data_IF_493756278768
#
_entry.id   IF_493756278768
#
_cell.length_a   1.000
_cell.length_b   1.000
_cell.length_c   1.000
_cell.angle_alpha   90.00
_cell.angle_beta   90.00
_cell.angle_gamma   90.00
#
_symmetry.space_group_name_H-M   'P 1'
#
loop_
_entity.id
_entity.type
_entity.pdbx_description
1 polymer ?
#
# COMPACT_ATOMS: atom_id res chain seq x y z
N UNK A 1 -26.46 -32.04 57.64
CA UNK A 1 -26.02 -30.47 57.36
C UNK A 1 -25.53 -29.82 56.34
N UNK A 2 -26.02 -29.78 55.09
CA UNK A 2 -25.95 -29.75 53.63
C UNK A 2 -26.16 -28.34 53.62
N UNK A 3 -24.72 -27.41 53.12
CA UNK A 3 -24.37 -26.06 53.00
C UNK A 3 -24.48 -25.86 51.32
N UNK A 4 -25.30 -25.54 50.74
CA UNK A 4 -25.60 -24.90 49.74
C UNK A 4 -24.49 -23.85 49.51
N UNK A 5 -23.60 -23.94 48.60
CA UNK A 5 -22.88 -22.91 47.75
C UNK A 5 -23.55 -22.12 46.85
N UNK A 6 -23.62 -21.22 47.12
CA UNK A 6 -24.01 -20.38 46.26
C UNK A 6 -23.38 -19.30 45.15
N UNK A 7 -23.12 -19.62 44.30
CA UNK A 7 -22.83 -19.24 43.37
C UNK A 7 -22.58 -18.30 42.57
N UNK A 8 -22.15 -17.18 42.65
CA UNK A 8 -22.70 -15.53 42.80
C UNK A 8 -22.27 -15.41 40.44
N UNK A 9 -23.64 -15.20 40.25
CA UNK A 9 -24.18 -15.02 38.74
C UNK A 9 -22.95 -13.77 38.25
N UNK A 10 -22.37 -14.59 37.32
CA UNK A 10 -21.70 -13.70 36.26
C UNK A 10 -22.40 -13.07 35.83
N UNK A 11 -22.53 -11.74 35.87
CA UNK A 11 -22.69 -10.17 34.65
C UNK A 11 -22.02 -10.60 33.44
N UNK A 12 -22.67 -10.95 32.67
CA UNK A 12 -22.06 -11.22 31.36
C UNK A 12 -22.00 -9.50 30.67
N UNK A 13 -21.11 -9.27 30.55
CA UNK A 13 -20.75 -7.78 30.27
C UNK A 13 -20.86 -7.64 28.83
N UNK A 14 -21.76 -7.37 28.32
CA UNK A 14 -21.96 -7.13 26.78
C UNK A 14 -21.00 -6.23 25.88
N UNK A 15 -19.80 -7.12 25.78
CA UNK A 15 -18.64 -6.44 24.80
C UNK A 15 -19.35 -6.02 23.54
N UNK A 16 -19.36 -4.46 23.50
CA UNK A 16 -19.93 -3.65 22.66
C UNK A 16 -19.09 -4.40 21.39
N UNK A 17 -20.04 -5.26 20.11
CA UNK A 17 -19.31 -5.49 18.72
C UNK A 17 -18.72 -4.20 18.11
N UNK A 18 -17.44 -4.51 17.30
CA UNK A 18 -17.26 -3.44 16.62
C UNK A 18 -17.98 -3.82 15.07
N UNK A 19 -18.98 -4.20 15.08
CA UNK A 19 -20.41 -4.02 14.37
C UNK A 19 -21.31 -3.12 14.85
N UNK A 20 -21.90 -3.27 16.26
CA UNK A 20 -23.01 -2.17 16.95
C UNK A 20 -21.75 -1.08 16.71
N UNK A 21 -21.27 -0.70 17.09
CA UNK A 21 -20.12 0.33 16.87
C UNK A 21 -20.34 1.24 15.08
N UNK A 22 -20.16 0.31 14.45
CA UNK A 22 -20.22 0.25 13.14
C UNK A 22 -21.59 1.11 12.59
N UNK A 23 -22.63 0.39 12.85
CA UNK A 23 -24.38 0.24 12.77
C UNK A 23 -24.06 1.57 13.49
N UNK A 24 -23.94 2.02 14.86
CA UNK A 24 -24.47 3.25 15.75
C UNK A 24 -23.69 4.43 15.02
N UNK A 25 -22.15 4.08 14.62
CA UNK A 25 -22.07 5.28 13.55
C UNK A 25 -22.85 5.75 12.46
N UNK A 26 -22.92 4.61 11.12
CA UNK A 26 -23.39 5.01 10.03
C UNK A 26 -25.09 5.15 10.71
N UNK A 27 -25.72 4.66 11.81
CA UNK A 27 -27.17 5.56 11.82
C UNK A 27 -26.86 7.20 12.35
N UNK A 28 -25.89 7.47 13.21
CA UNK A 28 -25.17 8.24 13.42
C UNK A 28 -25.06 9.64 12.46
N UNK A 29 -23.88 9.41 11.75
CA UNK A 29 -23.78 9.96 10.22
C UNK A 29 -25.12 10.34 9.24
N UNK A 30 -26.00 9.16 9.42
CA UNK A 30 -26.94 9.21 8.12
C UNK A 30 -28.29 10.25 8.80
N UNK A 31 -28.05 10.19 10.19
CA UNK A 31 -28.84 11.07 10.97
C UNK A 31 -28.55 12.77 10.84
N UNK A 32 -26.88 12.46 10.96
CA UNK A 32 -26.55 13.72 10.90
C UNK A 32 -26.19 14.44 9.38
N UNK A 33 -26.65 13.98 8.56
CA UNK A 33 -26.27 14.23 7.30
C UNK A 33 -26.81 15.70 6.41
N UNK A 34 -27.41 16.24 7.23
CA UNK A 34 -27.71 17.56 6.15
C UNK A 34 -26.91 19.04 7.24
N UNK A 35 -26.77 18.81 8.55
CA UNK A 35 -26.11 19.67 9.75
C UNK A 35 -24.87 19.43 9.09
N UNK A 36 -24.04 18.12 8.85
CA UNK A 36 -22.65 17.73 9.08
C UNK A 36 -22.13 18.10 7.16
N UNK A 37 -23.22 17.98 5.88
CA UNK A 37 -22.99 18.63 4.94
C UNK A 37 -23.43 19.85 4.74
N UNK A 38 -23.96 20.83 5.68
CA UNK A 38 -24.25 22.08 5.73
C UNK A 38 -22.19 22.58 6.44
N UNK A 39 -22.19 22.06 7.41
CA UNK A 39 -20.89 22.29 8.25
C UNK A 39 -19.69 22.03 7.02
N UNK A 40 -19.52 21.01 6.49
CA UNK A 40 -18.18 20.60 5.83
C UNK A 40 -18.47 21.45 4.83
N UNK A 41 -19.66 21.92 3.84
CA UNK A 41 -19.52 22.82 2.74
C UNK A 41 -19.33 24.01 3.32
N UNK A 42 -19.37 24.66 4.09
CA UNK A 42 -19.27 26.12 4.71
C UNK A 42 -17.65 26.35 4.47
N UNK A 43 -16.95 25.01 5.06
CA UNK A 43 -15.34 25.34 5.06
C UNK A 43 -15.01 24.61 3.95
N UNK A 44 -14.47 25.82 3.04
CA UNK A 44 -13.70 24.74 1.88
C UNK A 44 -12.66 24.00 1.98
N UNK A 45 -12.19 23.74 3.34
CA UNK A 45 -10.91 23.46 3.84
C UNK A 45 -11.19 21.81 4.15
N UNK A 46 -12.10 21.88 4.81
CA UNK A 46 -13.06 21.01 5.22
C UNK A 46 -13.34 19.90 4.14
N UNK A 47 -14.08 20.53 3.30
CA UNK A 47 -15.09 19.96 1.92
C UNK A 47 -13.92 19.62 1.26
N UNK A 48 -12.58 20.21 0.91
CA UNK A 48 -11.36 19.49 0.08
C UNK A 48 -10.75 17.99 0.87
N UNK A 49 -10.54 18.22 2.32
CA UNK A 49 -10.44 17.37 3.03
C UNK A 49 -11.24 15.96 3.32
N UNK A 50 -12.63 16.21 2.93
CA UNK A 50 -13.77 15.32 3.07
C UNK A 50 -13.45 14.45 1.48
N UNK A 51 -13.35 15.55 0.39
CA UNK A 51 -13.74 15.09 -0.77
C UNK A 51 -11.95 13.87 -1.23
N UNK A 52 -11.29 14.51 -0.94
CA UNK A 52 -9.74 13.26 -0.38
C UNK A 52 -9.96 12.26 -0.10
N UNK A 53 -10.51 12.32 1.12
CA UNK A 53 -10.67 11.02 2.13
C UNK A 53 -11.51 10.21 1.44
N UNK A 54 -12.72 10.53 1.31
CA UNK A 54 -13.82 9.40 0.28
C UNK A 54 -13.10 9.21 -1.04
N UNK A 55 -12.78 9.99 -1.80
CA UNK A 55 -12.12 9.86 -2.95
C UNK A 55 -10.49 8.43 -2.59
N UNK A 56 -9.90 8.33 -2.10
CA UNK A 56 -8.96 7.84 -1.68
C UNK A 56 -9.49 6.52 -0.67
N UNK A 57 -10.29 6.47 -0.04
CA UNK A 57 -11.28 5.49 0.56
C UNK A 57 -11.82 4.56 -0.54
N UNK A 58 -12.77 5.26 -0.76
CA UNK A 58 -13.72 4.56 -2.11
C UNK A 58 -12.86 4.20 -3.40
N UNK A 59 -11.80 4.42 -3.54
CA UNK A 59 -10.85 3.83 -4.54
C UNK A 59 -10.14 2.42 -4.57
N UNK A 60 -9.37 2.70 -3.05
CA UNK A 60 -9.01 1.71 -2.61
C UNK A 60 -9.44 0.18 -2.03
N UNK A 61 -10.86 0.74 -1.92
CA UNK A 61 -11.91 -0.43 -1.45
C UNK A 61 -12.08 -1.93 -2.50
N UNK A 62 -12.30 -1.58 -3.38
CA UNK A 62 -12.50 -2.64 -4.20
C UNK A 62 -10.96 -3.37 -4.38
N UNK A 63 -9.75 -2.87 -4.42
CA UNK A 63 -8.35 -3.39 -4.95
C UNK A 63 -8.07 -4.11 -3.23
N UNK A 64 -8.51 -3.13 -2.74
CA UNK A 64 -8.80 -3.93 -0.61
C UNK A 64 -9.01 -5.41 -0.56
N UNK A 65 -10.22 -5.20 -1.41
CA UNK A 65 -11.13 -6.38 -0.78
C UNK A 65 -10.58 -7.40 -2.12
N UNK A 66 -10.20 -7.03 -3.45
CA UNK A 66 -9.34 -8.41 -4.39
C UNK A 66 -8.35 -8.58 -3.20
N UNK A 67 -7.29 -7.97 -3.10
CA UNK A 67 -6.08 -8.45 -2.47
C UNK A 67 -6.64 -9.16 -0.85
N UNK A 68 -7.34 -9.32 -0.16
CA UNK A 68 -7.71 -9.42 1.23
C UNK A 68 -8.46 -11.21 0.41
N UNK A 69 -8.68 -11.09 -0.66
CA UNK A 69 -9.66 -12.66 -1.22
C UNK A 69 -8.46 -13.36 -1.64
N UNK A 70 -7.68 -12.65 -2.44
CA UNK A 70 -6.26 -13.41 -2.86
C UNK A 70 -5.42 -13.82 -1.72
N UNK A 71 -5.34 -13.42 -0.75
CA UNK A 71 -4.73 -13.45 0.67
C UNK A 71 -5.30 -14.52 1.24
N UNK A 72 -6.76 -14.48 1.55
CA UNK A 72 -7.43 -15.22 2.27
C UNK A 72 -7.91 -16.91 1.57
N UNK A 73 -7.60 -16.78 -0.27
CA UNK A 73 -7.00 -18.11 -0.47
C UNK A 73 -5.60 -18.44 -0.45
N UNK A 74 -4.62 -17.46 -0.41
CA UNK A 74 -3.73 -18.08 -0.20
C UNK A 74 -3.39 -18.92 1.29
N UNK A 75 -3.94 -17.94 2.38
CA UNK A 75 -3.94 -18.85 3.56
C UNK A 75 -4.89 -20.01 3.39
N UNK A 76 -5.89 -20.25 2.98
CA UNK A 76 -6.64 -21.55 2.61
C UNK A 76 -6.06 -22.74 1.83
N UNK A 77 -5.26 -22.20 0.67
CA UNK A 77 -5.15 -23.73 -0.13
C UNK A 77 -3.41 -23.62 0.08
N UNK A 78 -2.54 -22.66 0.04
CA UNK A 78 -1.49 -22.86 0.30
C UNK A 78 -0.77 -22.64 1.33
N UNK A 79 -0.38 -24.01 1.59
CA UNK A 79 0.63 -24.36 2.93
C UNK A 79 2.28 -24.07 2.97
N UNK A 80 2.66 -23.38 3.77
CA UNK A 80 4.00 -22.60 3.70
C UNK A 80 5.48 -23.56 3.37
N UNK A 81 4.64 -24.70 3.10
CA UNK A 81 5.85 -25.88 2.71
C UNK A 81 6.13 -25.79 1.17
N UNK A 82 4.58 -25.54 0.35
CA UNK A 82 4.67 -25.36 -0.60
C UNK A 82 4.91 -23.85 -1.43
N UNK A 83 4.66 -22.86 -0.90
CA UNK A 83 5.03 -21.76 -0.89
C UNK A 83 6.44 -21.65 -1.05
N UNK A 84 7.48 -22.39 -0.26
CA UNK A 84 8.81 -22.34 -0.36
C UNK A 84 9.35 -23.05 -1.45
N UNK A 85 8.47 -24.16 -1.71
CA UNK A 85 8.86 -25.01 -2.95
C UNK A 85 8.70 -24.69 -4.30
N UNK A 86 7.41 -23.51 -4.46
CA UNK A 86 7.78 -22.65 -5.75
C UNK A 86 8.07 -21.07 -5.90
N UNK A 87 9.10 -20.71 -5.00
CA UNK A 87 10.02 -20.18 -5.35
C UNK A 87 11.03 -21.13 -5.72
N UNK A 88 11.87 -19.77 -6.48
CA UNK A 88 13.41 -20.24 -6.77
C UNK A 88 14.02 -20.36 -5.48
N UNK A 89 14.90 -22.01 -5.30
CA UNK A 89 15.93 -21.82 -4.45
C UNK A 89 16.84 -20.67 -4.17
N UNK A 90 17.27 -19.78 -5.49
CA UNK A 90 17.94 -18.66 -5.85
C UNK A 90 17.00 -17.43 -4.92
N UNK A 91 17.95 -16.69 -4.46
CA UNK A 91 17.30 -15.42 -3.50
C UNK A 91 16.86 -14.50 -5.11
N UNK A 92 17.98 -13.95 -5.86
CA UNK A 92 18.03 -13.41 -6.92
C UNK A 92 16.68 -13.93 -7.80
N UNK A 93 16.82 -14.64 -7.86
CA UNK A 93 15.94 -15.80 -9.00
C UNK A 93 14.32 -15.61 -8.42
N UNK A 94 14.24 -15.69 -7.26
CA UNK A 94 12.83 -15.54 -6.88
C UNK A 94 12.44 -13.83 -6.05
N UNK A 95 13.58 -13.07 -6.38
CA UNK A 95 12.92 -11.52 -6.39
C UNK A 95 13.08 -11.01 -8.08
N UNK A 96 13.50 -11.58 -8.86
CA UNK A 96 12.86 -11.57 -10.45
C UNK A 96 11.18 -12.15 -10.58
N UNK A 97 11.22 -13.28 -9.97
CA UNK A 97 9.97 -14.26 -10.44
C UNK A 97 9.30 -13.67 -9.65
N UNK A 98 9.21 -12.97 -8.50
CA UNK A 98 7.99 -11.65 -7.51
C UNK A 98 7.90 -10.41 -8.32
N UNK A 99 8.98 -9.52 -9.21
CA UNK A 99 8.60 -8.55 -9.62
C UNK A 99 7.97 -8.66 -10.86
N UNK A 100 8.26 -10.26 -11.73
CA UNK A 100 7.64 -10.58 -13.06
C UNK A 100 5.93 -11.19 -11.95
N UNK A 101 5.98 -11.95 -11.01
CA UNK A 101 4.50 -11.54 -10.94
C UNK A 101 2.97 -10.43 -10.38
N UNK A 102 4.07 -9.40 -9.95
CA UNK A 102 3.85 -8.19 -9.62
C UNK A 102 2.67 -7.32 -10.92
N UNK A 103 3.68 -7.60 -12.09
CA UNK A 103 3.03 -7.66 -13.14
C UNK A 103 1.77 -7.92 -13.64
N UNK A 104 2.02 -9.19 -13.65
CA UNK A 104 0.65 -10.02 -14.29
C UNK A 104 -0.71 -9.84 -13.04
N UNK A 105 -0.73 -8.90 -11.77
CA UNK A 105 -1.87 -9.38 -10.72
C UNK A 105 -2.53 -7.72 -11.29
N UNK A 106 -3.48 -7.45 -11.59
CA UNK A 106 -3.99 -5.84 -11.89
C UNK A 106 -4.50 -5.60 -9.89
N UNK A 107 -3.74 -4.75 -9.54
CA UNK A 107 -4.17 -4.43 -8.14
C UNK A 107 -3.48 -2.66 -7.57
N UNK A 108 -4.03 -2.28 -6.89
CA UNK A 108 -3.13 -0.95 -6.35
C UNK A 108 -1.96 -1.30 -4.80
N UNK A 109 -1.63 -0.48 -4.26
CA UNK A 109 -0.78 -1.13 -3.34
C UNK A 109 -1.47 -1.68 -1.79
N UNK A 110 -2.65 -1.34 -1.99
CA UNK A 110 -3.48 -1.49 -0.86
C UNK A 110 -4.52 -3.06 -1.15
N UNK A 111 -4.39 -3.89 -2.16
CA UNK A 111 -4.25 -5.07 -2.03
C UNK A 111 -2.76 -5.63 -1.95
N UNK A 112 -1.65 -5.14 -2.52
CA UNK A 112 -1.05 -5.49 -2.70
C UNK A 112 -0.10 -5.79 -1.20
N UNK A 113 -0.18 -4.97 -0.49
CA UNK A 113 0.27 -5.05 1.01
C UNK A 113 -0.24 -6.56 1.77
N UNK A 114 -1.47 -6.52 2.09
CA UNK A 114 -2.21 -8.42 2.39
C UNK A 114 -1.28 -9.53 1.80
N UNK A 115 -1.35 -9.11 0.61
CA UNK A 115 -0.87 -10.71 -0.46
C UNK A 115 0.37 -10.99 0.35
N UNK A 116 1.14 -9.72 0.04
CA UNK A 116 2.49 -9.73 0.33
C UNK A 116 2.88 -10.13 1.76
N UNK A 117 2.12 -9.74 2.75
CA UNK A 117 2.40 -9.89 3.99
C UNK A 117 1.73 -11.51 4.31
N UNK A 118 1.20 -12.37 3.58
CA UNK A 118 1.26 -13.63 3.07
C UNK A 118 1.76 -14.59 2.73
N UNK A 119 2.79 -13.83 1.72
CA UNK A 119 3.61 -14.48 1.13
C UNK A 119 4.84 -14.46 1.92
N UNK A 120 5.05 -13.03 2.46
CA UNK A 120 6.27 -13.28 3.61
C UNK A 120 6.46 -14.58 4.91
N UNK A 121 4.78 -14.74 5.27
CA UNK A 121 4.47 -16.02 6.25
C UNK A 121 5.18 -15.40 7.47
N UNK A 122 4.98 -16.32 8.40
CA UNK A 122 5.77 -15.74 9.76
C UNK A 122 7.02 -17.29 10.37
N UNK A 123 7.93 -17.25 11.01
CA UNK A 123 8.88 -17.82 11.55
C UNK A 123 10.17 -17.33 11.05
N UNK A 124 11.46 -18.13 11.00
CA UNK A 124 13.22 -17.88 11.52
C UNK A 124 13.91 -18.35 9.80
N UNK A 125 15.10 -18.00 9.72
CA UNK A 125 15.69 -18.29 8.93
C UNK A 125 16.16 -18.48 7.59
N UNK A 126 16.70 -18.41 6.74
CA UNK A 126 16.68 -18.22 5.42
C UNK A 126 16.24 -18.57 3.95
N UNK A 127 15.02 -19.51 4.54
CA UNK A 127 13.88 -19.39 3.63
C UNK A 127 12.88 -18.23 3.96
N UNK A 128 12.70 -18.01 4.96
CA UNK A 128 12.35 -17.03 5.21
C UNK A 128 12.41 -15.39 5.24
N UNK A 129 13.96 -15.14 4.74
CA UNK A 129 14.74 -14.33 4.45
C UNK A 129 14.76 -13.90 2.96
N UNK A 130 14.14 -15.39 2.17
CA UNK A 130 13.96 -15.10 0.67
C UNK A 130 12.85 -14.97 0.43
N UNK A 131 11.65 -15.73 1.59
CA UNK A 131 10.26 -15.26 0.71
C UNK A 131 9.84 -13.49 0.98
N UNK A 132 10.66 -13.48 1.93
CA UNK A 132 10.51 -11.56 2.08
C UNK A 132 11.26 -11.32 1.56
N UNK A 133 12.68 -11.07 0.96
CA UNK A 133 12.88 -10.56 -0.17
C UNK A 133 11.77 -10.67 -1.18
N UNK A 134 11.17 -11.85 -1.81
CA UNK A 134 10.24 -11.90 -2.52
C UNK A 134 8.89 -11.28 -2.63
N UNK A 135 8.11 -11.17 -1.18
CA UNK A 135 7.24 -10.73 -0.66
C UNK A 135 7.47 -9.12 -1.11
N UNK A 136 8.44 -8.91 -0.54
CA UNK A 136 8.59 -7.03 -0.68
C UNK A 136 9.09 -6.69 -2.09
N UNK A 137 9.74 -7.50 -2.97
CA UNK A 137 9.60 -7.11 -4.67
C UNK A 137 8.28 -7.42 -5.01
N UNK A 138 7.20 -8.37 -4.71
CA UNK A 138 5.90 -8.45 -5.14
C UNK A 138 5.05 -7.24 -5.12
N UNK A 139 4.93 -6.69 -3.35
CA UNK A 139 4.64 -5.70 -3.20
C UNK A 139 4.92 -4.20 -3.62
N UNK A 140 6.03 -3.84 -4.04
CA UNK A 140 6.33 -3.03 -4.62
C UNK A 140 6.14 -2.69 -6.11
N UNK A 141 6.53 -4.17 -6.86
CA UNK A 141 6.17 -4.28 -7.98
C UNK A 141 4.82 -4.42 -8.56
N UNK A 142 3.72 -5.16 -8.28
CA UNK A 142 2.42 -4.89 -8.47
C UNK A 142 1.61 -3.65 -8.70
N UNK A 143 1.77 -2.48 -7.71
CA UNK A 143 1.06 -1.32 -7.54
C UNK A 143 1.67 -0.73 -8.82
N UNK A 144 2.95 -0.50 -9.15
CA UNK A 144 3.89 0.26 -9.70
C UNK A 144 4.06 -0.38 -11.95
N UNK A 145 3.86 -1.67 -11.96
CA UNK A 145 4.04 -2.34 -13.19
C UNK A 145 3.10 -2.89 -13.60
N UNK A 146 1.77 -2.90 -12.92
CA UNK A 146 0.76 -4.08 -13.72
C UNK A 146 0.17 -2.99 -14.90
N UNK A 147 -0.79 -3.91 -15.69
CA UNK A 147 -0.93 -3.14 -17.02
C UNK A 147 -1.69 -2.21 -17.49
N UNK A 148 -2.89 -2.18 -15.90
CA UNK A 148 -4.07 -0.81 -15.82
C UNK A 148 -3.18 0.54 -16.00
N UNK A 149 -1.88 0.18 -14.82
CA UNK A 149 -0.68 1.10 -14.79
C UNK A 149 -0.50 1.99 -16.02
N UNK A 150 0.17 0.89 -16.25
CA UNK A 150 0.88 0.99 -18.04
C UNK A 150 -0.07 1.76 -19.02
N UNK A 151 -0.99 1.45 -19.35
CA UNK A 151 -2.12 2.03 -19.70
C UNK A 151 -2.33 3.20 -19.41
N UNK A 152 -2.57 3.57 -17.96
CA UNK A 152 -2.95 4.82 -17.59
C UNK A 152 -2.17 5.77 -18.05
N UNK A 153 -0.57 5.01 -17.97
CA UNK A 153 0.35 6.29 -18.34
C UNK A 153 0.50 6.71 -19.72
N UNK A 154 0.22 5.02 -20.28
CA UNK A 154 -0.03 5.53 -21.63
C UNK A 154 -0.74 6.83 -22.74
N UNK A 155 -1.52 6.92 -21.86
CA UNK A 155 -3.22 7.28 -22.04
C UNK A 155 -3.25 8.62 -21.74
N UNK A 156 -2.09 8.95 -20.49
CA UNK A 156 -1.74 10.53 -20.03
C UNK A 156 -0.69 10.82 -20.19
N UNK A 157 0.32 10.33 -20.90
CA UNK A 157 1.25 10.89 -21.84
C UNK A 157 1.14 10.38 -23.44
N UNK A 158 0.36 11.18 -23.85
CA UNK A 158 -0.06 10.38 -25.48
C UNK A 158 1.42 11.07 -26.63
N UNK A 159 1.98 10.32 -27.06
CA UNK A 159 3.08 10.87 -27.51
C UNK A 159 4.37 10.35 -27.24
N UNK A 160 4.58 10.18 -25.61
CA UNK A 160 5.86 9.94 -25.03
C UNK A 160 5.63 8.70 -24.55
N UNK A 161 5.76 7.34 -25.42
CA UNK A 161 6.14 5.91 -25.08
C UNK A 161 7.33 5.70 -24.15
N UNK A 162 8.20 6.83 -24.08
CA UNK A 162 9.75 7.02 -23.37
C UNK A 162 9.08 7.04 -21.76
N UNK A 163 7.94 7.66 -21.66
CA UNK A 163 7.65 7.86 -19.81
C UNK A 163 6.84 6.48 -19.72
N UNK A 164 6.19 5.56 -21.05
CA UNK A 164 5.97 4.35 -20.16
C UNK A 164 7.27 3.35 -19.57
N UNK A 165 8.13 3.51 -20.40
CA UNK A 165 9.05 2.21 -20.07
C UNK A 165 9.76 2.54 -19.49
N UNK A 166 10.53 4.18 -19.40
CA UNK A 166 10.70 4.39 -18.18
C UNK A 166 10.20 4.58 -16.72
N UNK A 167 9.15 4.25 -16.59
CA UNK A 167 8.14 3.88 -15.75
C UNK A 167 8.18 2.78 -15.24
N UNK A 168 8.44 1.90 -16.09
CA UNK A 168 8.11 0.63 -16.10
C UNK A 168 9.59 0.08 -15.44
N UNK A 169 10.30 0.67 -16.27
CA UNK A 169 12.04 0.30 -15.54
C UNK A 169 12.37 0.99 -14.24
N UNK A 170 11.60 2.19 -14.29
CA UNK A 170 12.62 2.76 -12.66
C UNK A 170 11.62 1.69 -11.50
N UNK A 171 10.10 1.54 -11.69
CA UNK A 171 9.65 0.89 -10.85
C UNK A 171 9.65 -0.55 -10.75
N UNK A 172 10.32 -1.30 -11.70
CA UNK A 172 11.04 -2.67 -11.23
C UNK A 172 12.51 -2.68 -10.94
N UNK A 173 12.87 -1.85 -11.10
CA UNK A 173 14.74 -1.63 -10.37
C UNK A 173 14.11 -1.74 -9.08
N UNK A 174 13.36 0.02 -8.68
CA UNK A 174 12.94 -0.25 -7.27
C UNK A 174 12.94 -1.27 -6.74
N UNK A 175 11.37 -1.87 -6.89
CA UNK A 175 11.39 -3.60 -6.30
C UNK A 175 12.69 -3.99 -6.11
N UNK A 176 13.11 -4.24 -7.50
CA UNK A 176 14.19 -5.44 -7.25
C UNK A 176 15.09 -5.21 -6.32
N UNK A 177 15.79 -3.67 -6.24
CA UNK A 177 17.10 -2.97 -5.33
C UNK A 177 16.70 -3.26 -3.82
N UNK A 178 14.92 -3.39 -3.46
CA UNK A 178 14.40 -3.22 -1.92
C UNK A 178 14.64 -4.67 -2.07
N UNK A 179 14.27 -5.90 -2.52
CA UNK A 179 14.08 -6.96 -2.25
C UNK A 179 15.64 -7.39 -2.31
N UNK A 180 16.31 -7.06 -2.85
CA UNK A 180 17.98 -7.33 -2.73
C UNK A 180 18.42 -6.71 -1.68
N UNK A 181 18.38 -5.26 -1.06
CA UNK A 181 18.69 -4.82 0.23
C UNK A 181 17.97 -5.37 1.52
N UNK A 182 16.84 -5.85 1.31
CA UNK A 182 16.09 -6.62 2.23
C UNK A 182 16.90 -8.34 2.80
N UNK A 183 17.14 -9.12 1.35
CA UNK A 183 18.21 -10.26 1.77
C UNK A 183 19.44 -10.03 2.04
N UNK A 184 20.24 -8.73 1.87
CA UNK A 184 21.17 -8.83 2.92
C UNK A 184 20.78 -7.83 4.36
N UNK A 185 20.10 -7.09 4.60
CA UNK A 185 20.33 -6.07 5.54
C UNK A 185 18.61 -6.15 6.43
N UNK A 186 17.76 -6.99 5.37
CA UNK A 186 16.39 -6.98 6.58
C UNK A 186 16.69 -7.96 7.68
N UNK A 187 15.58 -7.81 8.72
CA UNK A 187 15.47 -8.41 10.04
C UNK A 187 13.90 -9.17 10.23
N UNK A 188 14.23 -10.30 10.47
CA UNK A 188 12.61 -10.79 10.70
C UNK A 188 12.17 -9.94 11.81
N UNK A 189 12.97 -9.78 12.91
CA UNK A 189 13.01 -9.12 14.15
C UNK A 189 12.04 -8.00 13.91
N UNK A 190 12.12 -7.42 13.07
CA UNK A 190 11.48 -5.54 12.70
C UNK A 190 10.11 -6.06 12.12
N UNK A 191 9.49 -6.95 12.30
CA UNK A 191 8.67 -7.60 11.79
C UNK A 191 7.58 -7.93 12.99
N UNK A 192 6.69 -6.61 13.82
CA UNK A 192 6.31 -7.55 15.00
C UNK A 192 4.77 -7.99 15.28
N UNK A 193 4.39 -7.87 13.65
CA UNK A 193 3.01 -8.33 13.86
C UNK A 193 2.90 -9.63 13.16
N UNK A 194 2.70 -10.78 13.85
CA UNK A 194 2.50 -12.08 13.31
C UNK A 194 0.88 -12.05 12.84
N UNK A 195 0.91 -13.20 11.47
CA UNK A 195 -0.45 -13.55 11.04
C UNK A 195 -1.03 -14.31 12.37
N UNK A 196 -2.00 -14.61 12.44
CA UNK A 196 -3.13 -15.47 13.26
C UNK A 196 -2.66 -16.65 12.95
N UNK A 197 -2.32 -17.45 13.93
CA UNK A 197 -2.23 -18.90 13.74
C UNK A 197 -3.79 -19.55 13.34
N UNK A 198 -3.94 -19.52 11.87
CA UNK A 198 -4.93 -20.65 11.80
C UNK A 198 -5.07 -21.84 12.17
N UNK A 199 -5.56 -22.72 12.87
CA UNK A 199 -5.17 -24.05 13.36
C UNK A 199 -6.40 -24.91 11.85
N UNK A 200 -5.22 -25.24 11.32
CA UNK A 200 -5.58 -26.33 10.18
C UNK A 200 -5.59 -27.58 10.49
N UNK A 201 -6.21 -27.96 11.64
CA UNK A 201 -6.70 -29.39 12.33
C UNK A 201 -8.32 -29.22 12.44
N UNK A 202 -8.60 -29.78 10.98
CA UNK A 202 -10.52 -29.88 10.96
C UNK A 202 -10.98 -28.89 10.96
N UNK A 203 -11.04 -27.74 10.30
CA UNK A 203 -11.68 -26.91 10.30
C UNK A 203 -11.54 -26.94 8.65
N UNK A 204 -13.02 -26.64 7.82
CA UNK A 204 -13.67 -26.44 6.37
C UNK A 204 -12.42 -25.08 5.89
N UNK A 205 -11.59 -25.38 4.78
CA UNK A 205 -11.29 -24.84 3.95
C UNK A 205 -11.21 -23.33 3.77
N UNK A 206 -13.04 -22.99 3.73
CA UNK A 206 -14.07 -22.47 3.75
C UNK A 206 -13.91 -21.34 5.42
N UNK A 207 -13.57 -22.15 6.53
CA UNK A 207 -13.32 -21.35 7.74
C UNK A 207 -12.37 -20.35 7.89
N UNK A 208 -11.46 -20.95 7.24
CA UNK A 208 -10.19 -20.69 7.33
C UNK A 208 -10.06 -19.81 6.13
N UNK A 209 -10.48 -19.61 4.91
CA UNK A 209 -10.61 -18.70 4.22
C UNK A 209 -11.16 -17.15 4.73
N UNK A 210 -12.79 -17.33 5.38
CA UNK A 210 -13.18 -16.17 6.11
C UNK A 210 -13.00 -15.79 7.06
N UNK A 211 -11.98 -16.66 7.96
CA UNK A 211 -11.36 -15.63 9.17
C UNK A 211 -10.09 -15.42 8.73
N UNK A 212 -9.51 -15.44 7.60
CA UNK A 212 -8.15 -14.73 7.18
C UNK A 212 -8.60 -13.45 6.40
N UNK A 213 -9.55 -13.88 5.60
CA UNK A 213 -10.17 -12.59 4.51
C UNK A 213 -10.87 -11.88 6.15
N UNK A 214 -11.53 -12.10 6.31
CA UNK A 214 -12.04 -11.01 7.92
C UNK A 214 -11.12 -10.47 8.36
N UNK A 215 -10.09 -11.22 9.15
CA UNK A 215 -8.68 -10.36 9.57
C UNK A 215 -8.09 -9.79 8.99
N UNK A 216 -7.57 -9.93 7.98
CA UNK A 216 -7.13 -8.84 7.23
C UNK A 216 -7.51 -8.06 6.46
N UNK A 217 -8.75 -7.97 6.57
CA UNK A 217 -9.61 -7.07 6.01
C UNK A 217 -9.24 -5.50 6.69
N UNK A 218 -10.29 -6.15 7.97
CA UNK A 218 -10.30 -5.24 9.14
C UNK A 218 -9.61 -4.55 9.67
N UNK A 219 -8.03 -5.56 9.69
CA UNK A 219 -6.84 -4.80 9.77
C UNK A 219 -6.37 -3.59 9.04
N UNK A 220 -6.16 -4.36 7.48
CA UNK A 220 -5.95 -3.44 6.59
C UNK A 220 -6.80 -2.36 6.49
N UNK A 221 -8.11 -2.29 6.71
CA UNK A 221 -9.06 -1.29 6.31
C UNK A 221 -9.05 0.02 7.47
N UNK A 222 -8.58 -0.88 8.83
CA UNK A 222 -8.60 0.23 10.06
C UNK A 222 -7.19 1.20 9.25
N UNK A 223 -6.04 0.73 8.78
CA UNK A 223 -4.81 1.22 8.72
C UNK A 223 -5.09 1.96 7.35
N UNK A 224 -5.86 1.90 6.56
CA UNK A 224 -6.32 2.37 5.16
C UNK A 224 -7.10 3.84 5.42
N UNK A 225 -8.42 3.49 6.51
CA UNK A 225 -8.81 4.83 6.99
C UNK A 225 -7.67 6.00 8.02
N UNK A 226 -6.95 5.50 8.45
CA UNK A 226 -5.75 6.53 9.42
C UNK A 226 -4.82 6.98 8.21
N UNK A 227 -4.34 5.86 7.22
CA UNK A 227 -3.22 6.70 6.21
C UNK A 227 -4.25 7.51 5.06
N UNK A 228 -5.56 7.11 4.72
CA UNK A 228 -6.60 8.75 4.25
C UNK A 228 -6.32 9.50 4.48
N UNK A 229 -6.85 9.45 6.01
CA UNK A 229 -7.13 10.69 6.63
C UNK A 229 -6.03 11.71 6.96
N UNK A 230 -5.12 11.31 7.04
CA UNK A 230 -3.62 11.54 7.21
C UNK A 230 -3.17 12.30 5.83
N UNK A 231 -3.68 11.87 4.45
CA UNK A 231 -3.14 12.54 3.56
C UNK A 231 -4.26 13.58 2.85
N UNK A 232 -5.55 13.25 3.74
CA UNK A 232 -6.48 14.02 3.40
C UNK A 232 -6.15 15.33 4.13
N UNK A 233 -5.36 15.26 5.67
CA UNK A 233 -4.62 16.52 6.26
C UNK A 233 -3.59 16.95 5.79
N UNK A 234 -2.85 16.59 5.17
CA UNK A 234 -1.64 16.97 4.83
C UNK A 234 -1.86 17.65 3.33
N UNK A 235 -2.75 17.01 2.45
CA UNK A 235 -3.46 17.95 0.93
C UNK A 235 -3.76 19.12 1.29
N UNK A 236 -4.66 19.51 2.96
CA UNK A 236 -5.21 20.76 3.03
C UNK A 236 -3.84 21.61 3.68
N UNK A 237 -3.18 21.09 4.69
CA UNK A 237 -1.98 21.50 4.68
C UNK A 237 -0.95 22.53 4.23
N UNK A 238 -0.67 21.94 3.19
CA UNK A 238 -0.03 21.80 1.88
C UNK A 238 -0.11 22.56 0.83
N UNK A 239 -0.22 24.00 0.57
CA UNK A 239 -0.75 24.57 -0.38
C UNK A 239 0.40 24.61 -2.28
N UNK A 240 -0.45 24.36 -3.23
CA UNK A 240 0.19 23.92 -4.49
C UNK A 240 1.35 25.02 -4.59
N UNK A 241 0.68 26.51 -4.47
CA UNK A 241 1.95 27.45 -4.42
C UNK A 241 3.26 27.08 -3.71
N UNK A 242 3.35 26.37 -3.17
CA UNK A 242 4.81 25.99 -2.29
C UNK A 242 5.99 25.32 -3.47
N UNK A 243 5.01 24.54 -4.32
CA UNK A 243 5.45 23.72 -5.44
C UNK A 243 5.73 24.75 -6.92
N UNK A 244 5.16 25.96 -6.91
CA UNK A 244 5.32 26.52 -7.93
C UNK A 244 6.90 27.33 -8.45
N UNK A 245 6.65 27.50 -6.92
CA UNK A 245 8.43 28.45 -6.86
C UNK A 245 9.38 27.54 -7.04
N UNK A 246 9.27 26.09 -7.09
CA UNK A 246 10.44 25.16 -6.73
C UNK A 246 10.58 24.73 -8.12
N UNK A 247 9.56 24.93 -9.13
CA UNK A 247 9.86 24.23 -10.51
C UNK A 247 11.32 24.78 -11.74
N UNK A 248 11.72 25.91 -10.89
CA UNK A 248 13.25 26.12 -11.72
C UNK A 248 14.21 25.64 -11.85
N UNK A 249 14.72 24.42 -10.86
CA UNK A 249 15.87 23.92 -10.83
C UNK A 249 15.46 22.31 -10.61
N UNK A 250 16.25 21.82 -11.76
CA UNK A 250 15.90 20.17 -11.97
C UNK A 250 15.89 19.42 -10.44
N UNK A 251 17.04 19.57 -9.85
CA UNK A 251 17.07 19.04 -8.78
C UNK A 251 16.34 19.31 -7.36
N UNK A 252 15.60 20.32 -7.55
CA UNK A 252 14.49 20.99 -6.64
C UNK A 252 13.14 20.58 -6.86
N UNK A 253 13.20 20.31 -8.78
CA UNK A 253 11.87 19.52 -9.03
C UNK A 253 11.99 18.19 -8.78
N UNK A 254 12.92 17.60 -9.09
CA UNK A 254 12.61 16.04 -7.91
C UNK A 254 12.72 15.80 -6.73
N UNK A 255 13.21 16.68 -6.01
CA UNK A 255 13.06 16.47 -4.61
C UNK A 255 11.39 16.81 -4.18
N UNK A 256 11.00 18.26 -4.83
CA UNK A 256 9.62 18.17 -4.51
C UNK A 256 8.28 17.67 -5.57
N UNK A 257 8.98 17.12 -6.46
CA UNK A 257 8.29 15.38 -7.05
C UNK A 257 8.22 14.35 -6.27
N UNK A 258 9.08 13.84 -5.64
CA UNK A 258 9.19 13.27 -4.53
C UNK A 258 8.16 12.92 -3.54
N UNK A 259 8.55 14.67 -2.54
CA UNK A 259 7.91 14.43 -1.66
C UNK A 259 6.19 14.83 -1.79
N UNK A 260 5.64 15.23 -2.97
CA UNK A 260 4.50 15.61 -3.26
C UNK A 260 4.06 13.92 -3.58
N UNK A 261 4.15 13.46 -4.39
CA UNK A 261 4.19 11.50 -4.26
C UNK A 261 3.27 11.05 -3.10
N UNK A 262 4.56 11.33 -2.18
CA UNK A 262 4.34 10.89 -0.60
C UNK A 262 2.90 11.54 -0.02
N UNK A 263 3.32 12.91 -0.37
CA UNK A 263 2.08 13.36 0.51
C UNK A 263 0.47 13.80 -0.30
N UNK A 264 0.53 13.39 -1.21
CA UNK A 264 -0.68 13.41 -2.02
C UNK A 264 -1.52 11.76 -2.36
N UNK A 265 -0.37 10.95 -1.73
CA UNK A 265 -0.92 9.65 -1.49
C UNK A 265 -2.32 9.21 -2.49
N UNK A 266 -2.05 9.36 -3.67
CA UNK A 266 -2.73 8.95 -4.97
C UNK A 266 -2.83 7.53 -5.08
N UNK A 267 -3.91 6.91 -6.21
CA UNK A 267 -3.67 5.75 -6.65
C UNK A 267 -2.72 5.93 -7.61
N UNK A 268 -2.11 4.58 -8.25
CA UNK A 268 -1.07 4.58 -9.17
C UNK A 268 -1.64 4.85 -10.56
N UNK A 269 -3.00 4.28 -10.97
CA UNK A 269 -3.67 4.80 -12.01
C UNK A 269 -3.90 6.39 -12.19
N UNK A 270 -4.37 6.90 -10.99
CA UNK A 270 -4.19 8.79 -11.14
C UNK A 270 -3.78 9.55 -10.80
N UNK A 271 -1.90 8.79 -10.55
CA UNK A 271 -0.67 9.41 -10.52
C UNK A 271 -0.54 9.65 -12.14
N UNK A 272 -0.69 9.27 -12.76
CA UNK A 272 -0.27 9.36 -14.39
C UNK A 272 -0.78 10.69 -15.19
N UNK A 273 -2.40 11.28 -14.90
CA UNK A 273 -3.18 12.06 -15.06
C UNK A 273 -2.85 13.58 -14.32
N UNK A 274 -2.61 13.18 -13.20
CA UNK A 274 -1.97 14.41 -12.52
C UNK A 274 -0.43 14.65 -12.33
N UNK A 275 0.43 13.69 -12.90
CA UNK A 275 1.59 14.08 -13.19
C UNK A 275 1.78 14.82 -14.67
N UNK A 276 0.78 14.24 -15.55
CA UNK A 276 0.31 14.79 -17.00
C UNK A 276 0.12 16.19 -16.75
N UNK A 277 -0.54 17.16 -15.96
CA UNK A 277 -1.69 17.83 -15.81
C UNK A 277 -0.54 18.73 -15.16
N UNK A 278 0.73 18.71 -14.99
CA UNK A 278 1.64 19.40 -14.24
C UNK A 278 2.71 19.55 -15.60
N UNK A 279 2.40 20.33 -16.57
CA UNK A 279 3.00 20.85 -18.17
C UNK A 279 4.28 21.42 -17.82
N UNK A 280 4.09 21.91 -16.90
CA UNK A 280 5.36 23.44 -16.46
C UNK A 280 6.64 22.53 -15.76
N UNK A 281 6.55 21.20 -15.67
CA UNK A 281 7.56 20.83 -14.90
C UNK A 281 8.18 19.65 -16.27
N UNK A 282 9.54 19.67 -16.45
CA UNK A 282 10.01 18.74 -17.03
C UNK A 282 9.68 17.26 -16.67
N UNK A 283 9.96 16.69 -17.74
CA UNK A 283 8.97 14.72 -17.48
C UNK A 283 9.98 14.06 -16.74
N UNK A 284 11.18 14.33 -16.20
CA UNK A 284 11.94 13.68 -15.25
C UNK A 284 11.57 13.76 -13.89
N UNK A 285 10.78 14.89 -13.27
CA UNK A 285 10.63 15.34 -12.39
C UNK A 285 9.24 14.48 -12.33
N UNK A 286 8.57 14.61 -13.15
CA UNK A 286 6.91 13.80 -13.39
C UNK A 286 7.25 12.55 -12.97
N UNK A 287 8.61 11.74 -13.33
CA UNK A 287 8.49 10.79 -13.69
C UNK A 287 9.28 10.19 -11.82
N UNK A 288 9.89 10.65 -11.67
CA UNK A 288 10.12 10.79 -10.02
C UNK A 288 8.71 10.97 -9.28
N UNK A 289 7.82 11.35 -10.09
CA UNK A 289 6.32 11.01 -9.00
C UNK A 289 6.05 9.79 -9.46
N UNK A 290 5.70 9.74 -10.88
CA UNK A 290 5.12 8.72 -10.82
C UNK A 290 5.78 6.99 -10.06
N UNK A 291 6.83 7.39 -9.76
CA UNK A 291 7.81 5.95 -9.31
C UNK A 291 7.64 5.78 -7.91
N UNK A 292 7.95 7.24 -7.01
CA UNK A 292 8.02 7.25 -5.67
C UNK A 292 6.52 6.74 -5.01
N UNK A 293 5.67 7.60 -5.96
CA UNK A 293 4.15 7.57 -5.57
C UNK A 293 4.08 5.87 -5.14
N UNK A 294 3.38 4.76 -6.04
CA UNK A 294 3.06 4.03 -6.10
C UNK A 294 4.04 3.22 -4.50
N UNK A 295 5.34 3.27 -4.75
CA UNK A 295 6.50 2.59 -3.85
C UNK A 295 6.31 3.03 -2.66
N UNK A 296 6.01 4.50 -1.96
CA UNK A 296 6.28 5.12 -0.76
C UNK A 296 5.09 5.96 -0.65
N UNK A 297 3.96 6.31 0.20
CA UNK A 297 2.87 7.34 0.20
C UNK A 297 2.92 7.23 1.94
N UNK A 298 1.66 8.12 2.59
CA UNK A 298 1.48 8.30 3.80
C UNK A 298 0.41 7.39 3.87
N UNK A 299 -0.38 6.79 3.09
CA UNK A 299 -1.16 5.79 3.14
C UNK A 299 -0.63 4.54 2.74
N UNK A 300 0.29 4.37 2.31
CA UNK A 300 1.13 2.67 2.46
C UNK A 300 2.04 2.54 3.74
N UNK A 301 2.52 3.50 3.97
CA UNK A 301 3.20 3.38 5.07
C UNK A 301 2.47 2.77 6.26
N UNK A 302 1.33 4.08 6.82
CA UNK A 302 -0.10 3.52 7.39
C UNK A 302 -0.13 2.13 7.20
N UNK A 303 -0.44 1.47 6.42
CA UNK A 303 -0.80 -0.15 5.98
C UNK A 303 0.31 -1.19 6.32
N UNK A 304 1.80 -0.54 6.07
CA UNK A 304 3.05 -1.29 6.54
C UNK A 304 3.13 -1.45 8.34
N UNK A 305 2.89 -0.41 8.50
CA UNK A 305 2.80 -0.37 10.32
C UNK A 305 1.93 -1.32 10.48
N UNK A 306 0.76 -1.42 9.97
CA UNK A 306 -0.17 -2.29 10.55
C UNK A 306 -0.11 -3.96 10.18
N UNK A 307 0.11 -3.74 9.05
CA UNK A 307 0.60 -5.24 8.72
C UNK A 307 1.80 -6.08 8.93
N UNK A 308 2.92 -5.50 9.07
CA UNK A 308 4.39 -5.61 9.42
C UNK A 308 4.45 -5.15 10.57
N UNK A 309 4.28 -3.74 11.21
CA UNK A 309 4.40 -3.36 12.33
C UNK A 309 5.80 -1.82 12.22
N UNK A 310 5.02 -1.23 13.14
CA UNK A 310 6.20 -0.03 12.98
C UNK A 310 7.55 -0.04 12.95
N UNK A 311 8.31 -1.33 13.71
CA UNK A 311 9.47 -1.17 13.54
C UNK A 311 10.11 -1.41 11.84
N UNK A 312 9.20 -2.19 11.41
CA UNK A 312 9.52 -2.05 9.67
C UNK A 312 9.02 -1.16 8.87
N UNK A 313 8.40 -0.51 8.84
CA UNK A 313 7.49 0.32 8.24
C UNK A 313 8.47 2.28 8.68
N UNK A 314 9.28 2.02 9.71
CA UNK A 314 9.97 3.52 9.74
C UNK A 314 11.18 3.20 9.46
N UNK A 315 11.84 1.88 8.97
CA UNK A 315 12.68 1.96 8.10
C UNK A 315 13.18 1.33 6.82
N UNK A 316 11.95 0.54 6.70
CA UNK A 316 11.83 0.70 4.94
C UNK A 316 11.16 1.58 4.06
N UNK A 317 9.96 2.45 4.71
CA UNK A 317 9.81 3.49 4.13
C UNK A 317 10.50 4.75 3.73
N UNK A 318 11.74 4.95 4.63
CA UNK A 318 13.13 5.61 4.21
C UNK A 318 13.33 5.25 3.24
N UNK A 319 13.91 3.99 3.25
CA UNK A 319 15.10 3.48 2.21
C UNK A 319 14.31 3.61 0.63
N UNK A 320 13.08 2.73 0.89
CA UNK A 320 12.59 2.64 -0.32
C UNK A 320 12.39 4.29 -1.42
N UNK A 321 12.19 5.31 -0.58
CA UNK A 321 11.82 6.47 -0.85
C UNK A 321 12.74 7.06 -1.99
N UNK A 322 14.16 6.89 -0.40
CA UNK A 322 15.85 7.19 -1.66
C UNK A 322 16.16 6.54 -2.43
N UNK A 323 15.81 5.26 -2.44
CA UNK A 323 15.93 4.26 -3.79
C UNK A 323 14.94 4.60 -4.64
N UNK A 324 13.58 4.95 -4.39
CA UNK A 324 12.65 4.90 -5.65
C UNK A 324 13.30 6.66 -6.26
N UNK A 325 13.43 7.40 -5.63
CA UNK A 325 13.65 8.68 -6.12
C UNK A 325 15.11 8.39 -7.03
N UNK A 326 16.71 7.97 -6.32
CA UNK A 326 17.18 8.04 -7.33
C UNK A 326 17.24 6.52 -8.88
N UNK A 327 16.56 5.46 -8.55
CA UNK A 327 16.49 5.26 -9.64
C UNK A 327 15.50 5.90 -10.79
N UNK A 328 14.67 6.39 -10.13
CA UNK A 328 13.62 7.10 -11.70
C UNK A 328 14.60 8.15 -12.04
N UNK A 329 15.38 8.68 -11.18
CA UNK A 329 16.20 9.88 -11.50
C UNK A 329 16.92 9.34 -12.63
N UNK A 330 17.92 8.04 -12.32
CA UNK A 330 18.71 7.42 -13.21
C UNK A 330 18.27 6.99 -14.76
N UNK A 331 17.21 6.25 -14.19
CA UNK A 331 16.62 5.83 -15.13
C UNK A 331 15.88 6.99 -16.62
N UNK A 332 15.30 7.98 -15.45
CA UNK A 332 14.47 8.90 -16.29
C UNK A 332 15.82 9.50 -17.18
N UNK A 333 17.13 9.98 -16.46
CA UNK A 333 17.96 10.77 -17.86
C UNK A 333 18.58 9.89 -18.84
N UNK A 334 18.74 8.24 -18.70
CA UNK A 334 18.75 7.35 -19.63
C UNK A 334 17.56 7.43 -20.59
N UNK A 335 16.62 7.32 -20.24
CA UNK A 335 15.25 7.05 -21.16
C UNK A 335 14.71 8.30 -21.79
N UNK A 336 14.59 9.71 -21.18
CA UNK A 336 14.29 11.00 -21.52
C UNK A 336 15.51 12.23 -21.67
N UNK A 337 16.39 11.51 -21.50
CA UNK A 337 17.77 12.33 -21.60
C UNK A 337 17.67 12.67 -22.88
N UNK A 338 17.58 12.56 -24.19
CA UNK A 338 17.15 12.55 -25.45
C UNK A 338 15.67 13.88 -25.45
N UNK A 339 14.91 13.83 -24.86
CA UNK A 339 13.99 14.76 -25.36
C UNK A 339 13.89 16.14 -24.37
N UNK A 340 14.83 17.04 -25.23
CA UNK A 340 14.42 18.40 -24.42
C UNK A 340 14.06 18.96 -25.44
#
# INVERSE_FOLDING_TARGET
MDRHVTVPGRTRQRRVGSLEVLIVGLVILALTDSAARTFVVSRPDLATAATVFCGVFVQALPFLALGVVISGLIAAYVSPDRMTRWLPRRTGAAILTAGAGGAALPGCECGAVPVARRLFGDGDGAAVDRRGAAALTFMLAAPAINPVVLVSTAVAFPGEPAMVGARFAASLLTAIIMGALWSRWGRTEWITRRLPRVHHEDGAKWTVFTEAARHDFLQAASYLVLGAATAAALNVLVPPAVFEHLAGQLLLGIITMAILAVVLALCSEADAFVAASLTMLPLLPRLVFLVVGPAVDVKLVAMQAGMFGRAFATRFAPVTFVVATVTATVVGLVFLGGAR
#
